data_IF_263538306555
#
_entry.id   IF_263538306555
#
_cell.length_a   1.000
_cell.length_b   1.000
_cell.length_c   1.000
_cell.angle_alpha   90.00
_cell.angle_beta   90.00
_cell.angle_gamma   90.00
#
_symmetry.space_group_name_H-M   'P 1'
#
loop_
_entity.id
_entity.type
_entity.pdbx_description
1 polymer ?
#
# COMPACT_ATOMS: atom_id res chain seq x y z
N UNK A 1 0.75 -11.18 9.49
CA UNK A 1 1.99 -11.58 10.04
C UNK A 1 3.36 -11.05 9.89
N UNK A 2 3.81 -10.74 10.40
CA UNK A 2 5.63 -9.50 10.15
C UNK A 2 6.74 -11.36 9.97
N UNK A 3 6.29 -12.33 10.22
CA UNK A 3 7.27 -13.29 10.50
C UNK A 3 7.06 -14.03 9.08
N UNK A 4 5.95 -13.81 7.95
CA UNK A 4 5.48 -14.36 6.95
C UNK A 4 6.17 -13.11 5.49
N UNK A 5 5.58 -12.35 5.84
CA UNK A 5 5.82 -11.16 5.16
C UNK A 5 7.51 -11.14 5.15
N UNK A 6 7.61 -11.24 2.82
CA UNK A 6 8.94 -10.99 2.88
C UNK A 6 9.89 -10.11 2.50
N UNK A 7 8.93 -8.33 2.72
CA UNK A 7 9.42 -7.13 2.40
C UNK A 7 8.74 -6.73 3.34
N UNK A 8 9.23 -5.47 4.21
CA UNK A 8 8.37 -4.54 4.72
C UNK A 8 9.20 -3.38 4.58
N UNK A 9 8.32 -2.23 4.51
CA UNK A 9 9.11 -0.92 4.77
C UNK A 9 8.22 0.25 5.69
N UNK A 10 9.07 1.25 6.46
CA UNK A 10 8.26 1.99 6.96
C UNK A 10 8.42 3.19 5.36
N UNK A 11 6.83 3.73 5.39
CA UNK A 11 6.42 4.80 4.61
C UNK A 11 5.56 5.50 5.26
N UNK A 12 5.66 6.48 3.80
CA UNK A 12 4.29 7.54 4.03
C UNK A 12 3.66 7.78 2.73
N UNK A 13 2.41 8.40 2.57
CA UNK A 13 1.91 8.54 1.84
C UNK A 13 2.00 9.71 0.68
N UNK A 14 2.30 9.45 -0.40
CA UNK A 14 2.92 10.83 -1.00
C UNK A 14 1.32 11.53 -1.72
N UNK A 15 0.69 9.96 -2.33
CA UNK A 15 -0.71 10.29 -3.25
C UNK A 15 -1.59 9.47 -2.52
N UNK A 16 -2.97 9.27 -2.28
CA UNK A 16 -3.69 8.16 -2.65
C UNK A 16 -4.50 8.40 -3.80
N UNK A 17 -5.42 7.71 -4.73
CA UNK A 17 -5.93 8.26 -6.05
C UNK A 17 -6.85 6.80 -6.01
N UNK A 18 -8.23 6.99 -6.27
CA UNK A 18 -9.80 6.19 -6.51
C UNK A 18 -9.90 6.01 -8.30
N UNK A 19 -9.26 5.52 -9.13
CA UNK A 19 -9.31 5.88 -10.70
C UNK A 19 -9.69 4.40 -11.54
N UNK A 20 -10.28 4.56 -12.68
CA UNK A 20 -10.27 3.80 -13.37
C UNK A 20 -8.79 3.38 -13.49
N UNK A 21 -8.28 1.85 -14.04
CA UNK A 21 -7.14 0.79 -13.98
C UNK A 21 -6.62 1.49 -15.37
N UNK A 22 -7.31 1.13 -15.90
CA UNK A 22 -7.08 1.34 -17.64
C UNK A 22 -6.41 -0.20 -18.00
N UNK A 23 -7.10 -0.96 -17.22
CA UNK A 23 -7.06 -2.72 -17.49
C UNK A 23 -8.12 -3.17 -18.36
N UNK A 24 -8.05 -3.67 -19.48
CA UNK A 24 -8.71 -4.82 -20.54
C UNK A 24 -9.25 -5.65 -20.05
N UNK A 25 -9.93 -5.98 -19.05
CA UNK A 25 -10.32 -7.45 -18.15
C UNK A 25 -11.45 -7.98 -19.27
N UNK A 26 -11.33 -9.16 -19.54
CA UNK A 26 -11.90 -10.11 -20.06
C UNK A 26 -13.81 -10.48 -19.38
N UNK A 27 -13.40 -10.56 -17.82
CA UNK A 27 -14.53 -10.74 -17.18
C UNK A 27 -14.90 -8.91 -16.79
N UNK A 28 -16.39 -9.42 -16.18
CA UNK A 28 -17.08 -8.27 -15.35
C UNK A 28 -16.29 -7.70 -14.02
N UNK A 29 -14.89 -7.77 -13.70
CA UNK A 29 -14.03 -7.16 -12.89
C UNK A 29 -14.11 -5.31 -12.60
N UNK A 30 -14.32 -5.27 -11.08
CA UNK A 30 -14.42 -3.71 -11.07
C UNK A 30 -12.66 -3.04 -11.67
N UNK A 31 -13.14 -2.35 -12.60
CA UNK A 31 -11.93 -1.64 -13.73
C UNK A 31 -11.90 -0.70 -12.59
N UNK A 32 -12.48 0.43 -11.70
CA UNK A 32 -11.88 0.85 -10.03
C UNK A 32 -10.97 0.37 -9.67
N UNK A 33 -9.65 0.82 -9.53
CA UNK A 33 -8.60 0.62 -8.53
C UNK A 33 -8.20 1.50 -7.59
N UNK A 34 -8.12 1.41 -6.16
CA UNK A 34 -6.93 2.44 -5.29
C UNK A 34 -5.54 2.73 -5.41
N UNK A 35 -5.01 3.51 -6.12
CA UNK A 35 -3.33 3.58 -5.81
C UNK A 35 -3.16 4.52 -5.38
N UNK A 36 -1.97 3.63 -4.26
CA UNK A 36 -1.35 4.90 -2.78
C UNK A 36 -0.10 4.52 -3.41
N UNK A 37 1.08 5.96 -3.94
CA UNK A 37 1.97 6.07 -4.08
C UNK A 37 2.68 6.65 -2.57
N UNK A 38 3.20 5.89 -2.42
CA UNK A 38 4.48 5.72 -1.19
C UNK A 38 5.49 6.29 -1.22
N UNK A 39 6.33 6.86 -0.03
CA UNK A 39 7.59 7.29 0.11
C UNK A 39 8.30 6.42 0.94
N UNK A 40 9.27 5.41 0.49
CA UNK A 40 9.68 4.77 1.63
C UNK A 40 11.04 5.57 2.79
N UNK A 41 11.15 5.32 3.87
CA UNK A 41 11.85 6.04 4.64
C UNK A 41 12.61 5.03 5.32
N UNK A 42 12.24 3.77 5.26
CA UNK A 42 13.20 2.76 5.52
C UNK A 42 12.68 1.48 5.10
N UNK A 43 13.42 -0.12 4.82
CA UNK A 43 13.64 -1.31 4.69
C UNK A 43 13.41 -1.74 6.23
N UNK A 44 12.55 -2.10 7.07
CA UNK A 44 12.30 -3.31 8.00
C UNK A 44 13.28 -4.47 8.01
N UNK A 45 12.58 -5.01 6.71
CA UNK A 45 12.43 -6.22 6.31
C UNK A 45 13.16 -6.95 4.88
N UNK A 46 14.00 -7.35 4.67
CA UNK A 46 13.82 -8.03 3.40
C UNK A 46 15.02 -7.19 2.48
N UNK A 47 14.70 -7.26 1.02
CA UNK A 47 15.52 -6.04 0.33
C UNK A 47 14.93 -5.66 -0.46
N UNK A 48 14.58 -3.99 -0.77
CA UNK A 48 13.73 -3.39 -1.36
C UNK A 48 14.81 -2.08 -1.95
N UNK A 49 15.48 -1.96 -3.43
CA UNK A 49 16.27 -1.14 -3.78
C UNK A 49 15.81 0.42 -3.91
N UNK A 50 14.43 0.56 -3.92
CA UNK A 50 13.90 1.55 -4.29
C UNK A 50 13.67 2.79 -2.91
N UNK A 51 13.13 4.41 -3.19
CA UNK A 51 12.47 4.96 -2.01
C UNK A 51 11.00 5.21 -2.13
N UNK A 52 10.62 5.25 -3.33
CA UNK A 52 9.58 4.90 -3.69
C UNK A 52 8.76 3.54 -4.07
N UNK A 53 7.62 3.12 -3.82
CA UNK A 53 6.52 2.10 -4.58
C UNK A 53 5.01 2.62 -4.51
N UNK A 54 4.60 1.81 -5.59
CA UNK A 54 3.29 2.12 -5.93
C UNK A 54 2.67 1.12 -5.40
N UNK A 55 1.26 0.58 -4.16
CA UNK A 55 0.68 0.03 -4.15
C UNK A 55 -0.87 0.08 -5.27
N UNK A 56 -1.05 -1.13 -5.13
CA UNK A 56 -2.71 -1.11 -6.51
C UNK A 56 -3.85 -2.02 -4.69
N UNK A 57 -5.09 -1.01 -5.41
CA UNK A 57 -5.73 -2.30 -4.37
C UNK A 57 -7.43 -2.46 -5.69
N UNK A 58 -8.20 -3.16 -4.97
CA UNK A 58 -9.58 -3.07 -5.46
C UNK A 58 -9.90 -2.31 -5.06
N UNK A 59 -11.77 -1.38 -4.60
CA UNK A 59 -12.35 -0.95 -4.08
C UNK A 59 -12.65 -1.99 -2.89
N UNK A 60 -13.05 -3.33 -3.29
CA UNK A 60 -14.02 -4.28 -2.59
C UNK A 60 -12.80 -5.66 -2.61
N UNK A 61 -13.34 -6.58 -1.52
CA UNK A 61 -12.78 -5.91 -0.06
C UNK A 61 -12.14 -4.89 -0.18
N UNK A 62 -12.08 -3.86 0.71
CA UNK A 62 -11.09 -2.50 0.84
C UNK A 62 -10.17 -3.17 1.77
N UNK A 63 -8.72 -2.83 0.97
CA UNK A 63 -7.35 -3.11 2.28
C UNK A 63 -7.85 -2.09 3.18
N UNK A 64 -6.60 -2.15 3.92
CA UNK A 64 -6.68 -0.82 4.87
C UNK A 64 -7.09 1.15 3.90
N UNK A 65 -8.07 1.46 3.48
CA UNK A 65 -7.78 2.31 2.53
C UNK A 65 -8.31 3.64 3.72
N UNK A 66 -8.73 2.95 4.83
CA UNK A 66 -9.31 4.23 5.69
C UNK A 66 -7.93 5.07 6.56
N UNK A 67 -7.40 3.86 6.75
CA UNK A 67 -5.86 4.25 7.19
C UNK A 67 -5.15 4.84 6.29
N UNK A 68 -4.74 4.59 5.25
CA UNK A 68 -4.46 5.08 4.02
C UNK A 68 -4.87 6.77 3.48
N UNK A 69 -6.13 6.65 3.74
CA UNK A 69 -6.72 7.90 3.56
C UNK A 69 -6.40 8.85 5.08
N UNK A 70 -6.52 8.61 6.64
CA UNK A 70 -5.90 9.02 7.10
C UNK A 70 -4.56 9.84 7.32
N UNK A 71 -3.44 8.96 6.78
CA UNK A 71 -2.05 9.28 6.60
C UNK A 71 -2.15 10.30 5.45
N UNK A 72 -2.20 9.77 4.37
CA UNK A 72 -2.49 10.50 3.75
C UNK A 72 -3.01 12.25 4.08
N UNK A 73 -3.94 12.73 4.92
CA UNK A 73 -4.14 13.92 4.98
C UNK A 73 -3.59 14.21 6.79
N UNK A 74 -2.44 13.53 7.04
CA UNK A 74 -1.52 13.22 8.04
C UNK A 74 -0.31 13.84 7.26
N UNK A 75 0.00 14.19 6.44
CA UNK A 75 1.57 14.13 5.53
C UNK A 75 2.20 15.07 6.38
N UNK A 76 3.36 15.03 6.42
CA UNK A 76 4.49 15.73 7.58
C UNK A 76 3.93 16.26 8.83
N UNK A 77 2.55 15.70 9.49
CA UNK A 77 1.99 15.98 10.65
C UNK A 77 2.70 15.32 11.92
N UNK A 78 3.74 16.08 12.47
CA UNK A 78 4.32 15.61 13.47
C UNK A 78 5.19 14.51 14.15
N UNK A 79 5.60 13.95 12.69
CA UNK A 79 6.76 12.73 12.38
C UNK A 79 5.86 11.16 13.11
N UNK A 80 4.30 11.44 12.69
CA UNK A 80 3.76 10.41 12.87
C UNK A 80 3.16 10.30 11.62
N UNK A 81 3.30 11.24 10.38
CA UNK A 81 3.20 10.39 8.73
C UNK A 81 3.43 9.00 8.65
N UNK A 82 3.98 7.96 9.60
CA UNK A 82 4.70 7.02 8.44
C UNK A 82 3.90 5.68 9.23
N UNK A 83 3.93 4.55 7.90
CA UNK A 83 3.75 3.24 8.82
C UNK A 83 4.34 2.17 8.76
N UNK A 84 4.44 1.12 8.93
CA UNK A 84 4.75 -0.25 8.18
C UNK A 84 3.73 -1.08 7.70
N UNK A 85 4.27 -1.39 6.64
CA UNK A 85 4.16 -1.96 5.99
C UNK A 85 4.91 -3.06 4.50
N UNK A 86 3.70 -3.93 4.86
CA UNK A 86 4.56 -5.20 3.38
C UNK A 86 4.09 -4.99 2.13
N UNK A 87 5.35 -5.36 1.16
CA UNK A 87 5.20 -4.90 0.24
C UNK A 87 5.20 -6.68 -0.77
N UNK A 88 3.33 -6.79 -0.95
CA UNK A 88 2.88 -7.65 -1.70
C UNK A 88 2.89 -7.92 -2.92
N UNK A 89 4.01 -8.62 -3.77
CA UNK A 89 4.83 -8.37 -4.93
C UNK A 89 3.86 -9.60 -5.75
N UNK A 90 3.85 -9.20 -6.94
CA UNK A 90 2.59 -10.00 -7.86
C UNK A 90 3.14 -9.47 -9.02
N UNK A 91 3.80 -10.67 -10.26
CA UNK A 91 4.41 -11.05 -11.44
C UNK A 91 3.02 -10.99 -12.02
N UNK A 92 3.15 -9.91 -13.49
CA UNK A 92 2.50 -9.94 -14.10
C UNK A 92 2.91 -10.67 -15.41
N UNK A 93 4.35 -10.64 -15.77
CA UNK A 93 5.59 -10.84 -16.93
C UNK A 93 6.54 -11.03 -16.50
N UNK A 94 7.40 -11.22 -17.51
CA UNK A 94 8.66 -12.07 -17.47
C UNK A 94 9.57 -9.84 -16.72
N UNK A 95 9.43 -10.14 -16.02
CA UNK A 95 10.51 -8.01 -15.56
C UNK A 95 9.46 -7.22 -15.47
N UNK A 96 7.69 -8.23 -15.37
CA UNK A 96 6.99 -6.64 -15.28
C UNK A 96 6.33 -7.13 -13.63
N UNK A 97 6.34 -6.12 -12.59
CA UNK A 97 4.91 -6.63 -11.41
C UNK A 97 4.94 -5.58 -10.77
N UNK A 98 3.62 -5.78 -9.80
CA UNK A 98 3.18 -4.55 -9.18
C UNK A 98 2.95 -5.05 -7.56
N UNK A 99 2.88 -4.01 -6.48
CA UNK A 99 2.34 -4.50 -5.39
C UNK A 99 1.11 -4.75 -5.13
N UNK A 100 0.58 -5.56 -4.20
CA UNK A 100 -0.74 -5.53 -4.49
C UNK A 100 -1.31 -5.03 -2.69
N UNK A 101 -2.27 -4.17 -2.51
CA UNK A 101 -2.49 -3.68 -1.57
C UNK A 101 -3.42 -5.04 -0.90
N UNK A 102 -4.17 -5.60 -1.22
CA UNK A 102 -5.09 -6.33 -1.00
C UNK A 102 -4.56 -7.70 -0.90
N UNK A 103 -2.97 -8.24 -0.62
CA UNK A 103 -2.80 -9.52 -0.58
C UNK A 103 -1.46 -8.79 0.70
N UNK A 104 -1.73 -7.66 1.02
CA UNK A 104 -0.98 -7.36 1.81
C UNK A 104 -1.33 -8.13 3.59
N UNK A 105 -0.10 -8.85 4.05
CA UNK A 105 -0.31 -9.32 5.10
C UNK A 105 -0.31 -9.03 6.35
N UNK A 106 0.58 -8.22 6.31
CA UNK A 106 1.47 -6.79 7.14
C UNK A 106 0.96 -5.62 7.16
N UNK A 107 0.57 -4.63 7.71
CA UNK A 107 0.72 -3.23 8.37
C UNK A 107 0.38 -2.93 9.63
N UNK A 108 0.88 -1.84 10.27
CA UNK A 108 1.17 -1.09 11.26
C UNK A 108 1.00 0.19 10.93
N UNK A 109 -0.07 0.43 11.56
CA UNK A 109 -0.59 1.96 11.64
C UNK A 109 -0.33 2.68 12.95
N UNK A 110 -0.11 3.88 13.06
CA UNK A 110 0.29 4.95 14.34
C UNK A 110 -1.44 4.47 14.84
N UNK A 111 -1.42 4.67 16.66
CA UNK A 111 -3.05 4.59 16.95
C UNK A 111 -4.31 5.26 16.66
N UNK A 112 -3.79 6.36 15.69
CA UNK A 112 -4.66 7.42 15.72
C UNK A 112 -5.55 7.30 14.62
N UNK A 113 -4.55 6.53 13.40
CA UNK A 113 -5.04 6.16 12.51
C UNK A 113 -6.28 4.72 12.49
N UNK A 114 -5.28 3.97 13.21
CA UNK A 114 -6.52 3.04 14.00
C UNK A 114 -7.61 3.53 14.79
N UNK A 115 -9.13 4.05 14.15
CA UNK A 115 -9.95 4.84 14.73
C UNK A 115 -10.20 4.36 15.94
N UNK A 116 -10.68 4.53 16.97
CA UNK A 116 -11.23 4.16 18.17
C UNK A 116 -11.64 3.20 18.16
N UNK A 117 -10.97 2.00 19.14
CA UNK A 117 -11.69 0.65 18.97
C UNK A 117 -13.17 1.07 19.79
#
# INVERSE_FOLDING_TARGET
>A
MLAKAKVVVEARVKSLSIGESGFLLEENFPTRMIRADLQITRVIKGEYPGNEAIVYGTVFPPGPFKELTQMALFAEFEGRDTFEWELSRHELAAGAAFFSMNDCIYYKFPDYAAGAR
#
